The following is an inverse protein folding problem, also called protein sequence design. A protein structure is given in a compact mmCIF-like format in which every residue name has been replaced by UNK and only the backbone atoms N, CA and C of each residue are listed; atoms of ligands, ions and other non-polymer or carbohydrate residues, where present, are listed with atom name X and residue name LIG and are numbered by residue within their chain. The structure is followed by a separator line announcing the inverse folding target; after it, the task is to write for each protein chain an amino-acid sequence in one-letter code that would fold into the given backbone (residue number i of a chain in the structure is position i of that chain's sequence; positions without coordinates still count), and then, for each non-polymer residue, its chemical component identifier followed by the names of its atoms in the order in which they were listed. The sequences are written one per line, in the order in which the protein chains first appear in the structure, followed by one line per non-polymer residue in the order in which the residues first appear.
data_IF_096505261098
#
_entry.id   IF_096505261098
#
_cell.length_a   1.000
_cell.length_b   1.000
_cell.length_c   1.000
_cell.angle_alpha   90.00
_cell.angle_beta   90.00
_cell.angle_gamma   90.00
#
_symmetry.space_group_name_H-M   'P 1'
#
loop_
_entity.id
_entity.type
_entity.pdbx_description
1 polymer ?
#
# COMPACT_ATOMS: atom_id res chain seq x y z
N UNK A 1 28.41 -12.12 -31.62
CA UNK A 1 28.07 -10.29 -30.67
C UNK A 1 27.20 -9.72 -31.39
N UNK A 2 26.17 -9.59 -31.84
CA UNK A 2 25.03 -8.42 -31.99
C UNK A 2 24.41 -7.61 -31.08
N UNK A 3 24.90 -6.16 -30.98
CA UNK A 3 23.97 -5.75 -30.32
C UNK A 3 22.52 -5.40 -30.30
N UNK A 4 21.88 -5.99 -29.38
CA UNK A 4 20.14 -5.54 -29.75
C UNK A 4 20.47 -3.79 -29.68
N UNK A 5 19.44 -3.54 -30.20
CA UNK A 5 19.23 -2.66 -30.25
C UNK A 5 18.15 -1.70 -29.10
N UNK A 6 18.66 -0.69 -28.69
CA UNK A 6 17.73 0.12 -27.36
C UNK A 6 16.53 0.60 -28.03
N UNK A 7 15.48 -0.23 -28.67
CA UNK A 7 14.50 0.05 -29.01
C UNK A 7 13.08 -0.61 -28.41
N UNK A 8 13.64 -1.33 -27.40
CA UNK A 8 12.62 -2.31 -27.16
C UNK A 8 12.46 -1.74 -25.42
N UNK A 9 12.73 -0.66 -25.26
CA UNK A 9 12.59 -0.63 -23.82
C UNK A 9 11.75 0.78 -23.37
N UNK A 10 10.44 0.36 -24.27
CA UNK A 10 9.27 1.85 -23.69
C UNK A 10 9.23 1.32 -22.65
N UNK A 11 9.31 2.23 -21.60
CA UNK A 11 9.26 2.60 -20.29
C UNK A 11 7.46 2.61 -20.19
N UNK A 12 6.62 2.01 -19.61
CA UNK A 12 5.13 2.11 -19.30
C UNK A 12 4.64 3.47 -18.89
N UNK A 13 5.46 4.24 -18.66
CA UNK A 13 5.02 5.66 -18.07
C UNK A 13 4.87 6.51 -19.22
N UNK A 14 5.77 6.40 -20.58
CA UNK A 14 5.16 6.90 -21.80
C UNK A 14 3.95 6.64 -22.18
N UNK A 15 3.06 5.68 -22.29
CA UNK A 15 1.92 5.44 -22.72
C UNK A 15 0.68 6.24 -21.91
N UNK A 16 0.99 6.96 -20.57
CA UNK A 16 0.55 7.78 -20.01
C UNK A 16 0.38 9.58 -20.10
N UNK A 17 1.97 9.54 -19.89
CA UNK A 17 2.62 10.65 -20.56
C UNK A 17 2.58 11.58 -21.35
N UNK A 18 1.96 10.69 -22.58
CA UNK A 18 1.79 11.19 -24.36
C UNK A 18 2.42 12.39 -24.45
N UNK A 19 3.06 12.94 -25.37
CA UNK A 19 4.09 13.67 -26.31
C UNK A 19 3.61 14.96 -26.13
N UNK A 20 4.45 15.38 -25.42
CA UNK A 20 3.90 17.38 -24.80
C UNK A 20 3.11 18.19 -25.79
N UNK A 21 2.90 17.82 -27.01
CA UNK A 21 2.18 18.53 -27.92
C UNK A 21 0.93 18.90 -27.47
N UNK A 22 0.29 20.45 -27.52
CA UNK A 22 -0.89 20.56 -27.07
C UNK A 22 -1.86 20.03 -27.49
N UNK A 23 -3.15 18.97 -26.91
CA UNK A 23 -4.23 17.80 -27.63
C UNK A 23 -4.63 18.31 -28.53
N UNK A 24 -4.69 18.14 -29.80
CA UNK A 24 -5.74 18.87 -30.41
C UNK A 24 -7.03 18.65 -29.87
N UNK A 25 -8.30 19.67 -30.61
CA UNK A 25 -9.87 19.89 -30.28
C UNK A 25 -10.45 18.78 -29.91
N UNK A 26 -10.14 17.88 -30.82
CA UNK A 26 -11.13 16.59 -31.18
C UNK A 26 -10.60 15.83 -29.75
N UNK A 27 -8.85 15.13 -29.83
CA UNK A 27 -9.09 14.61 -28.26
C UNK A 27 -9.23 15.19 -27.37
N UNK A 28 -9.51 16.66 -27.20
CA UNK A 28 -9.86 17.02 -25.70
C UNK A 28 -11.36 16.70 -25.58
N UNK A 29 -11.63 16.87 -26.03
CA UNK A 29 -13.43 16.38 -26.62
C UNK A 29 -13.83 15.14 -25.84
N UNK A 30 -13.03 13.63 -26.21
CA UNK A 30 -13.41 12.70 -26.53
C UNK A 30 -12.66 12.45 -24.99
N UNK A 31 -11.60 12.67 -24.17
CA UNK A 31 -11.07 12.82 -23.09
C UNK A 31 -12.03 13.13 -21.88
N UNK A 32 -12.07 13.91 -22.37
CA UNK A 32 -12.87 14.84 -21.22
C UNK A 32 -14.50 13.90 -21.45
N UNK A 33 -14.70 13.59 -22.57
CA UNK A 33 -15.84 12.85 -22.38
C UNK A 33 -16.51 11.42 -21.50
N UNK A 34 -14.74 11.21 -21.86
CA UNK A 34 -14.22 9.91 -21.40
C UNK A 34 -14.29 10.19 -19.88
N UNK A 35 -13.56 11.08 -19.21
CA UNK A 35 -13.68 11.44 -17.74
C UNK A 35 -14.84 11.68 -17.11
N UNK A 36 -16.19 12.33 -17.66
CA UNK A 36 -17.07 12.30 -17.44
C UNK A 36 -18.05 11.01 -17.39
N UNK A 37 -17.72 10.05 -18.16
CA UNK A 37 -18.71 8.75 -17.94
C UNK A 37 -18.09 7.94 -16.97
N UNK A 38 -16.76 8.34 -16.75
CA UNK A 38 -16.25 7.36 -15.42
C UNK A 38 -16.39 8.23 -13.99
N UNK A 39 -16.61 9.50 -14.18
CA UNK A 39 -16.82 10.22 -12.51
C UNK A 39 -17.98 10.29 -12.28
N UNK A 40 -19.29 10.59 -13.39
CA UNK A 40 -20.59 10.70 -12.85
C UNK A 40 -21.01 9.27 -12.66
N UNK A 41 -21.15 8.13 -12.61
CA UNK A 41 -21.48 6.84 -11.94
C UNK A 41 -20.83 6.44 -10.41
N UNK A 42 -19.11 6.92 -10.41
CA UNK A 42 -18.38 7.01 -9.50
C UNK A 42 -19.08 8.18 -8.20
N UNK A 43 -19.75 8.87 -9.02
CA UNK A 43 -20.11 10.02 -7.57
C UNK A 43 -21.76 9.77 -7.31
N UNK A 44 -22.78 9.02 -8.26
CA UNK A 44 -23.94 8.66 -8.38
C UNK A 44 -23.52 7.27 -7.36
N UNK A 45 -23.08 6.44 -7.66
CA UNK A 45 -22.69 5.05 -6.63
C UNK A 45 -22.18 5.62 -5.15
N UNK A 46 -21.35 6.68 -5.15
CA UNK A 46 -20.63 7.51 -3.95
C UNK A 46 -22.10 7.77 -2.83
N UNK A 47 -23.17 8.48 -3.29
CA UNK A 47 -23.67 9.48 -2.85
C UNK A 47 -24.46 8.47 -2.40
N UNK A 48 -25.72 7.38 -2.83
CA UNK A 48 -25.75 6.51 -2.97
C UNK A 48 -25.59 5.59 -1.55
N UNK A 49 -24.47 4.90 -1.50
CA UNK A 49 -23.76 4.52 -0.76
C UNK A 49 -24.11 5.54 0.25
N UNK A 50 -23.24 6.98 0.39
CA UNK A 50 -23.76 7.43 1.36
C UNK A 50 -25.11 7.95 2.24
N UNK A 51 -26.07 7.92 1.14
CA UNK A 51 -27.46 8.11 1.60
C UNK A 51 -28.05 6.58 2.17
N UNK A 52 -27.61 5.23 1.72
CA UNK A 52 -27.56 4.01 2.57
C UNK A 52 -27.34 4.11 3.86
N UNK A 53 -26.35 4.85 4.03
CA UNK A 53 -25.36 4.68 5.49
C UNK A 53 -23.97 3.64 5.09
N UNK A 54 -24.19 2.84 3.75
CA UNK A 54 -23.05 2.06 3.36
C UNK A 54 -21.91 2.47 3.43
N UNK A 55 -21.71 4.11 3.10
CA UNK A 55 -20.25 4.51 2.72
C UNK A 55 -19.86 4.44 3.98
N UNK A 56 -19.97 4.89 5.04
CA UNK A 56 -19.87 4.86 6.46
C UNK A 56 -19.40 3.35 7.28
N UNK A 57 -20.54 2.70 7.18
CA UNK A 57 -19.82 1.44 7.75
C UNK A 57 -19.02 0.62 6.84
N UNK A 58 -18.82 1.09 5.67
CA UNK A 58 -17.55 0.67 4.74
C UNK A 58 -16.51 1.09 5.84
N UNK A 59 -16.80 2.63 6.07
CA UNK A 59 -15.22 3.44 6.74
C UNK A 59 -15.32 2.75 8.12
N UNK A 60 -16.09 2.46 8.65
CA UNK A 60 -16.04 1.81 10.07
C UNK A 60 -15.59 0.91 10.37
N UNK A 61 -15.74 -0.41 9.37
CA UNK A 61 -15.37 -1.59 8.69
C UNK A 61 -13.95 -1.45 8.76
N UNK A 62 -13.33 -0.91 7.74
CA UNK A 62 -11.97 -0.80 7.09
C UNK A 62 -11.20 -0.03 8.56
N UNK A 63 -11.77 0.46 9.34
CA UNK A 63 -11.05 1.03 10.45
C UNK A 63 -11.37 -0.08 11.92
N UNK A 64 -11.91 -0.89 11.65
CA UNK A 64 -11.81 -1.91 12.79
C UNK A 64 -11.32 -2.71 12.62
N UNK A 65 -10.14 -2.60 12.61
CA UNK A 65 -8.89 -3.67 12.97
C UNK A 65 -9.16 -4.62 13.76
N UNK A 66 -8.45 -5.85 13.34
CA UNK A 66 -8.69 -7.36 14.17
C UNK A 66 -7.47 -7.55 14.21
N UNK A 67 -6.74 -8.01 15.20
CA UNK A 67 -5.15 -8.89 15.35
C UNK A 67 -5.93 -10.60 15.45
N UNK A 68 -5.84 -11.32 14.52
CA UNK A 68 -5.74 -12.85 14.91
C UNK A 68 -4.21 -13.30 14.75
N UNK A 69 -4.66 -14.20 16.19
CA UNK A 69 -3.80 -15.09 16.55
C UNK A 69 -3.53 -16.10 15.69
N UNK A 70 -2.45 -16.80 14.72
CA UNK A 70 -2.39 -18.26 14.33
C UNK A 70 -1.28 -18.62 14.84
N UNK A 71 -1.23 -19.85 15.70
CA UNK A 71 -0.47 -20.46 16.35
C UNK A 71 -0.04 -21.67 14.62
N UNK A 72 1.40 -21.90 14.64
CA UNK A 72 1.77 -22.69 13.72
C UNK A 72 2.79 -23.57 14.20
N UNK A 73 2.12 -25.11 14.19
CA UNK A 73 2.84 -25.92 14.04
C UNK A 73 4.75 -26.39 12.94
N UNK A 74 4.91 -26.01 12.73
CA UNK A 74 6.64 -26.27 11.48
C UNK A 74 7.54 -27.71 12.32
N UNK A 75 7.00 -28.96 11.66
CA UNK A 75 7.97 -29.57 11.51
C UNK A 75 9.32 -29.51 11.58
N UNK A 76 10.17 -29.98 12.21
CA UNK A 76 12.02 -29.82 12.43
C UNK A 76 12.21 -28.33 12.55
N UNK A 77 11.01 -27.15 13.06
CA UNK A 77 11.72 -26.01 13.51
C UNK A 77 12.84 -26.39 14.90
N UNK A 78 13.84 -25.61 14.88
CA UNK A 78 14.73 -25.55 16.44
C UNK A 78 13.87 -25.12 17.33
N UNK A 79 14.17 -25.40 18.26
CA UNK A 79 14.11 -25.71 19.86
C UNK A 79 13.88 -23.69 20.07
N UNK A 80 15.33 -23.08 19.55
CA UNK A 80 15.26 -21.95 19.95
C UNK A 80 14.26 -21.03 19.14
N UNK A 81 13.41 -21.41 18.53
CA UNK A 81 12.37 -20.70 17.55
C UNK A 81 11.08 -20.78 18.02
N UNK A 82 10.94 -21.82 19.10
CA UNK A 82 9.56 -22.44 19.98
C UNK A 82 9.16 -21.13 20.37
N UNK A 83 7.70 -20.74 20.48
CA UNK A 83 7.24 -19.68 21.04
C UNK A 83 7.30 -17.98 19.96
N UNK A 84 8.18 -18.15 19.11
CA UNK A 84 8.34 -16.80 18.21
C UNK A 84 7.47 -16.15 17.99
N UNK A 85 7.14 -14.63 18.62
CA UNK A 85 5.65 -14.02 18.21
C UNK A 85 5.57 -13.52 16.69
N UNK A 86 5.27 -13.42 15.30
CA UNK A 86 5.68 -12.83 14.33
C UNK A 86 4.37 -12.26 13.90
N UNK A 87 4.55 -10.60 14.27
CA UNK A 87 3.21 -9.64 13.06
C UNK A 87 3.55 -9.53 11.92
N UNK A 88 2.76 -10.05 10.97
CA UNK A 88 2.46 -9.82 9.71
C UNK A 88 1.50 -8.86 9.62
N UNK A 89 1.86 -7.94 8.32
CA UNK A 89 0.67 -6.44 8.12
C UNK A 89 1.05 -6.67 6.26
N UNK A 90 0.00 -6.40 5.98
CA UNK A 90 0.08 -6.30 4.45
C UNK A 90 -0.89 -5.17 4.17
N UNK A 91 -1.28 -4.99 2.86
CA UNK A 91 -2.23 -4.04 2.13
C UNK A 91 -2.78 -2.47 3.07
N UNK A 92 -1.57 -1.96 3.42
CA UNK A 92 -1.33 -0.87 4.16
C UNK A 92 -1.74 0.42 3.40
N UNK A 93 -1.44 0.42 2.02
CA UNK A 93 -2.17 2.40 1.72
C UNK A 93 -2.10 3.01 2.01
N UNK A 94 -1.33 3.60 2.29
CA UNK A 94 -0.62 4.51 3.41
C UNK A 94 -1.26 5.82 2.91
N UNK A 95 -1.03 6.09 1.78
CA UNK A 95 -1.56 7.50 0.84
C UNK A 95 -2.95 7.58 0.86
N UNK A 96 -3.80 6.25 1.36
CA UNK A 96 -5.47 6.70 1.18
C UNK A 96 -6.51 7.50 2.09
N UNK A 97 -5.74 7.34 3.54
CA UNK A 97 -6.33 7.64 4.87
C UNK A 97 -5.38 8.03 6.25
N UNK A 98 -4.93 9.35 6.56
CA UNK A 98 -4.07 8.82 7.83
C UNK A 98 -4.84 8.07 8.40
N UNK A 99 -6.14 8.23 8.94
CA UNK A 99 -7.36 7.31 10.30
C UNK A 99 -6.89 5.68 10.42
N UNK A 100 -6.59 5.04 8.60
CA UNK A 100 -5.70 3.74 9.05
C UNK A 100 -4.68 3.24 9.96
N UNK A 101 -3.98 4.46 9.22
CA UNK A 101 -2.30 4.00 10.01
C UNK A 101 -2.22 4.67 11.28
N UNK A 102 -3.29 5.44 11.53
CA UNK A 102 -3.79 5.84 13.37
C UNK A 102 -4.16 4.48 14.04
N UNK A 103 -4.98 3.87 13.67
CA UNK A 103 -6.02 2.40 14.04
C UNK A 103 -4.75 1.16 13.92
N UNK A 104 -4.01 1.50 12.76
CA UNK A 104 -3.05 0.24 12.80
C UNK A 104 -2.03 0.65 14.46
N UNK A 105 -1.45 1.69 14.51
CA UNK A 105 -0.94 2.21 15.72
C UNK A 105 -1.46 1.70 16.86
N UNK A 106 -2.34 2.04 16.81
CA UNK A 106 -3.41 1.89 18.10
C UNK A 106 -3.56 0.97 18.52
N UNK A 107 -3.46 -0.48 17.26
CA UNK A 107 -3.56 -1.76 17.52
C UNK A 107 -2.62 -2.38 18.10
N UNK A 108 -1.34 -1.81 17.10
CA UNK A 108 0.00 -2.67 17.62
C UNK A 108 0.63 -2.22 18.33
N UNK A 109 0.42 -1.20 19.36
CA UNK A 109 1.40 -0.38 20.63
C UNK A 109 1.19 -1.27 21.88
N UNK A 110 0.28 -2.18 21.87
CA UNK A 110 0.30 -2.89 22.89
C UNK A 110 0.69 -4.40 22.91
N UNK A 111 1.29 -4.87 21.32
CA UNK A 111 1.57 -6.31 21.64
C UNK A 111 2.82 -6.31 21.53
N UNK A 112 3.04 -7.46 22.15
CA UNK A 112 4.52 -8.20 22.39
C UNK A 112 4.62 -9.02 21.35
N UNK A 113 5.85 -8.71 20.45
CA UNK A 113 6.39 -9.27 19.02
C UNK A 113 7.85 -9.34 19.08
N UNK A 114 8.02 -10.36 18.37
CA UNK A 114 9.43 -10.79 18.43
C UNK A 114 9.96 -10.20 17.13
N UNK A 115 9.35 -10.45 15.74
CA UNK A 115 9.23 -10.46 14.69
C UNK A 115 8.18 -9.42 14.12
N UNK A 116 8.47 -8.48 13.35
CA UNK A 116 7.55 -7.87 12.64
C UNK A 116 7.74 -7.99 10.80
N UNK A 117 6.77 -8.28 10.33
CA UNK A 117 7.17 -8.92 8.65
C UNK A 117 6.03 -7.81 8.21
N UNK A 118 6.82 -7.50 6.84
CA UNK A 118 5.69 -6.03 6.55
C UNK A 118 5.32 -7.20 4.88
N UNK A 119 4.15 -7.40 4.24
CA UNK A 119 3.90 -8.16 2.96
C UNK A 119 4.00 -7.59 1.96
N UNK A 120 3.98 -6.12 1.66
CA UNK A 120 3.81 -5.14 0.24
C UNK A 120 2.81 -4.79 0.34
N UNK A 121 2.61 -4.19 -0.76
CA UNK A 121 0.88 -3.02 -0.81
C UNK A 121 1.13 -1.91 -0.28
N UNK A 122 2.23 -1.44 0.18
CA UNK A 122 2.04 -0.02 1.01
C UNK A 122 1.30 1.31 0.03
N UNK A 123 1.50 1.23 -1.35
CA UNK A 123 1.10 2.39 -1.84
C UNK A 123 -0.10 1.45 -2.78
N UNK A 124 -1.62 2.77 -2.97
CA UNK A 124 -2.28 2.40 -4.00
C UNK A 124 -1.88 2.58 -5.52
N UNK A 125 -1.03 3.88 -5.78
CA UNK A 125 -0.94 4.06 -6.75
C UNK A 125 -0.03 4.74 -7.49
N UNK A 126 1.30 3.85 -7.60
CA UNK A 126 2.67 3.79 -8.01
C UNK A 126 3.41 4.62 -8.95
N UNK A 127 2.49 5.90 -9.31
CA UNK A 127 2.40 6.53 -10.07
C UNK A 127 2.95 8.07 -9.31
N UNK A 128 2.69 7.80 -7.98
CA UNK A 128 2.46 8.66 -6.80
C UNK A 128 3.91 8.84 -5.88
N UNK A 129 4.04 9.88 -5.32
CA UNK A 129 4.88 10.35 -4.36
C UNK A 129 5.04 8.91 -3.58
N UNK A 130 6.33 8.74 -3.22
CA UNK A 130 6.57 7.17 -2.07
C UNK A 130 6.51 8.25 -0.55
N UNK A 131 6.29 9.14 -0.81
CA UNK A 131 6.71 9.84 0.69
C UNK A 131 5.69 9.54 1.71
N UNK A 132 4.16 9.71 1.88
CA UNK A 132 2.92 9.37 2.43
C UNK A 132 3.18 7.58 2.87
N UNK A 133 3.82 7.21 1.79
CA UNK A 133 4.16 5.55 2.07
C UNK A 133 5.30 5.28 3.67
N UNK A 134 6.42 6.38 2.96
CA UNK A 134 7.29 6.18 3.95
C UNK A 134 6.98 6.63 5.31
N UNK A 135 6.54 8.15 5.20
CA UNK A 135 5.81 8.48 6.96
C UNK A 135 4.85 7.35 7.78
N UNK A 136 4.05 6.94 6.77
CA UNK A 136 3.14 5.70 7.09
C UNK A 136 4.03 4.68 7.80
N UNK A 137 4.60 4.27 7.31
CA UNK A 137 6.07 3.16 7.55
C UNK A 137 7.00 3.65 9.01
N UNK A 138 7.20 4.88 9.01
CA UNK A 138 8.20 5.06 9.95
C UNK A 138 7.29 5.23 11.25
N UNK A 139 5.79 5.86 11.20
CA UNK A 139 5.00 5.82 12.26
C UNK A 139 4.57 4.27 13.18
N UNK A 140 4.80 3.03 12.19
CA UNK A 140 4.08 1.69 12.56
C UNK A 140 5.66 1.15 13.23
N UNK A 141 6.76 1.62 12.43
CA UNK A 141 8.05 0.88 13.10
C UNK A 141 8.29 1.82 14.29
N UNK A 142 8.25 2.72 14.28
CA UNK A 142 8.52 3.75 15.48
C UNK A 142 7.46 2.98 16.62
N UNK A 143 6.38 2.64 16.57
CA UNK A 143 5.41 1.98 17.66
C UNK A 143 5.79 0.54 17.88
N UNK A 144 6.02 -0.32 17.00
CA UNK A 144 6.64 -1.32 17.15
C UNK A 144 8.01 -1.30 17.84
N UNK A 145 8.13 -2.76 18.95
CA UNK A 145 9.23 -2.57 19.97
C UNK A 145 9.51 -4.19 19.50
N UNK A 146 10.25 -4.37 18.55
CA UNK A 146 10.69 -5.82 18.51
C UNK A 146 11.45 -6.33 18.49
N UNK A 147 11.83 -7.47 19.23
CA UNK A 147 12.92 -7.98 20.71
C UNK A 147 14.10 -8.33 19.16
N UNK A 148 13.84 -8.78 18.53
CA UNK A 148 14.68 -8.65 17.17
C UNK A 148 14.81 -7.07 16.52
N UNK A 149 15.63 -6.60 15.74
CA UNK A 149 15.65 -5.29 15.49
C UNK A 149 16.43 -5.28 13.67
N UNK A 150 15.03 -6.93 13.64
CA UNK A 150 15.43 -7.28 12.01
C UNK A 150 13.78 -6.73 11.50
N UNK A 151 13.61 -5.92 10.36
CA UNK A 151 12.70 -5.71 9.35
C UNK A 151 12.89 -6.21 8.02
N UNK A 152 12.47 -7.76 7.45
CA UNK A 152 12.40 -8.28 6.38
C UNK A 152 11.34 -7.47 5.51
N UNK A 153 12.15 -6.67 4.15
CA UNK A 153 10.81 -5.99 3.76
C UNK A 153 10.81 -6.84 2.17
N UNK A 154 9.63 -7.65 1.75
CA UNK A 154 9.86 -8.71 0.72
C UNK A 154 8.94 -7.24 -0.62
N UNK A 155 9.75 -6.96 -1.23
CA UNK A 155 8.97 -6.13 -2.91
C UNK A 155 9.72 -5.92 -3.51
N UNK A 156 9.75 -7.30 -4.84
CA UNK A 156 10.11 -7.00 -6.17
C UNK A 156 11.07 -5.89 -6.95
N UNK A 157 11.43 -4.41 -6.01
CA UNK A 157 11.79 -3.23 -6.97
C UNK A 157 12.35 -2.71 -5.99
N UNK A 158 13.84 -3.04 -6.68
CA UNK A 158 15.36 -2.23 -6.78
C UNK A 158 14.85 -0.54 -6.30
N UNK A 159 14.82 -0.28 -4.68
CA UNK A 159 14.93 1.30 -4.72
C UNK A 159 14.35 1.92 -2.94
N UNK A 160 14.36 1.16 -2.04
CA UNK A 160 13.96 0.99 -0.31
C UNK A 160 16.02 1.39 -0.32
N UNK A 161 16.73 2.61 -0.23
CA UNK A 161 17.76 2.35 0.01
C UNK A 161 17.70 2.95 1.59
N UNK A 162 18.36 2.02 2.38
CA UNK A 162 17.88 2.17 4.01
C UNK A 162 18.13 3.35 4.37
N UNK A 163 17.37 4.21 4.86
CA UNK A 163 17.28 5.01 5.99
C UNK A 163 16.08 4.85 7.27
N UNK A 164 16.90 4.28 7.91
CA UNK A 164 16.22 4.31 9.11
C UNK A 164 17.49 3.45 10.13
N UNK A 165 17.95 5.05 11.14
CA UNK A 165 19.06 4.98 11.79
C UNK A 165 18.24 5.66 13.16
#
# INVERSE_FOLDING_TARGET
MNKVGKEHLRSRRQIYEGDGGSPPPFKFKVQILKSLVWKIPNLILKLVLKGMGLFERGRENALSLKVKNRVFKVEGLPEEWEGLRILFMSDLHFERKQELTDAIVEKIHSLKVDLCLFGGDFQCDRSKLLDPAIEGMKKIVGTVKPLLDFMLFWETTTQLNWYLN
#
